data_IF_514638716223
#
_entry.id   IF_514638716223
#
_cell.length_a   1.000
_cell.length_b   1.000
_cell.length_c   1.000
_cell.angle_alpha   90.00
_cell.angle_beta   90.00
_cell.angle_gamma   90.00
#
_symmetry.space_group_name_H-M   'P 1'
#
loop_
_entity.id
_entity.type
_entity.pdbx_description
1 polymer ?
#
# COMPACT_ATOMS: atom_id res chain seq x y z
N UNK A 1 3.42 -1.21 3.36
CA UNK A 1 3.15 -2.61 3.88
C UNK A 1 2.01 -2.96 3.97
N UNK A 2 1.01 -4.09 4.67
CA UNK A 2 -0.20 -4.41 5.18
C UNK A 2 0.23 -5.46 6.02
N UNK A 3 -0.90 -5.05 6.93
CA UNK A 3 -1.80 -6.83 8.27
C UNK A 3 -2.59 -6.56 7.86
N UNK A 4 -3.87 -7.60 8.49
CA UNK A 4 -4.93 -7.61 8.52
C UNK A 4 -4.86 -8.16 10.26
N UNK A 5 -6.33 -7.83 10.86
CA UNK A 5 -6.86 -8.43 11.73
C UNK A 5 -8.84 -8.70 11.77
N UNK A 6 -9.36 -9.44 12.27
CA UNK A 6 -10.60 -9.58 12.83
C UNK A 6 -11.08 -8.87 13.82
N UNK A 7 -10.58 -8.33 14.82
CA UNK A 7 -10.28 -7.05 15.23
C UNK A 7 -10.00 -5.65 14.83
N UNK A 8 -10.63 -4.31 14.79
CA UNK A 8 -10.59 -3.03 14.26
C UNK A 8 -9.34 -2.63 15.03
N UNK A 9 -9.11 -3.61 16.97
CA UNK A 9 -8.01 -2.67 17.81
C UNK A 9 -6.77 -3.66 17.68
N UNK A 10 -6.18 -4.50 17.69
CA UNK A 10 -5.50 -5.46 17.60
C UNK A 10 -5.22 -6.58 17.10
N UNK A 11 -4.24 -7.36 16.98
CA UNK A 11 -4.81 -8.78 16.46
C UNK A 11 -3.47 -9.04 15.04
N UNK A 12 -3.36 -7.77 14.73
CA UNK A 12 -2.71 -7.58 13.46
C UNK A 12 -1.52 -8.18 12.90
N UNK A 13 -1.50 -9.21 11.27
CA UNK A 13 -0.60 -10.37 11.14
C UNK A 13 -0.47 -9.62 9.74
N UNK A 14 0.88 -10.01 9.20
CA UNK A 14 1.32 -10.37 7.37
C UNK A 14 0.53 -11.55 6.82
N UNK A 15 0.91 -12.27 6.03
CA UNK A 15 0.40 -13.52 4.66
C UNK A 15 1.07 -14.53 5.38
N UNK A 16 2.25 -14.69 6.15
CA UNK A 16 3.04 -15.08 6.83
C UNK A 16 2.46 -15.39 8.21
N UNK A 17 1.97 -14.08 9.19
CA UNK A 17 1.39 -14.73 10.35
C UNK A 17 2.47 -13.93 11.68
N UNK A 18 2.79 -13.21 10.97
CA UNK A 18 3.91 -12.60 11.59
C UNK A 18 2.74 -10.67 12.36
N UNK A 19 3.44 -11.01 13.74
CA UNK A 19 2.84 -9.61 14.49
C UNK A 19 3.19 -8.29 13.47
N UNK A 20 2.50 -7.53 13.27
CA UNK A 20 2.60 -6.40 13.17
C UNK A 20 3.86 -5.60 14.39
N UNK A 21 3.39 -5.54 15.44
CA UNK A 21 4.22 -5.47 16.73
C UNK A 21 5.71 -5.98 16.68
N UNK A 22 5.90 -6.85 15.61
CA UNK A 22 7.19 -7.24 15.68
C UNK A 22 7.82 -7.88 14.08
N UNK A 23 7.78 -6.43 13.61
CA UNK A 23 8.18 -6.63 12.53
C UNK A 23 7.42 -7.02 11.01
N UNK A 24 5.93 -7.28 11.55
CA UNK A 24 5.57 -8.51 10.54
C UNK A 24 4.66 -7.35 9.70
N UNK A 25 4.63 -7.35 8.26
CA UNK A 25 4.06 -6.61 7.31
C UNK A 25 4.41 -7.11 5.61
N UNK A 26 3.21 -7.56 5.25
CA UNK A 26 3.41 -8.16 3.27
C UNK A 26 3.11 -6.95 2.80
N UNK A 27 4.36 -6.95 1.72
CA UNK A 27 4.41 -5.84 0.71
C UNK A 27 3.56 -5.74 -0.12
N UNK A 28 2.56 -4.36 0.11
CA UNK A 28 1.35 -4.43 -1.03
C UNK A 28 1.79 -3.31 -2.17
N UNK A 29 2.53 -2.70 -2.36
CA UNK A 29 3.55 -1.85 -3.27
C UNK A 29 4.88 -1.73 -2.86
N UNK A 30 6.31 -1.83 -3.83
CA UNK A 30 7.11 -1.55 -3.81
C UNK A 30 7.60 -0.50 -5.07
N UNK A 31 8.71 -0.12 -5.09
CA UNK A 31 9.46 1.21 -5.78
C UNK A 31 9.27 -0.32 -7.09
N UNK A 32 9.07 0.48 -8.05
CA UNK A 32 9.39 -0.35 -9.49
C UNK A 32 8.93 0.57 -11.04
N UNK A 33 9.58 0.44 -11.78
CA UNK A 33 9.94 1.46 -12.87
C UNK A 33 10.50 2.63 -12.70
N UNK A 34 9.94 3.64 -12.89
CA UNK A 34 10.08 5.26 -12.64
C UNK A 34 9.52 5.38 -11.05
N UNK A 35 8.59 4.79 -10.45
CA UNK A 35 7.85 4.64 -9.10
C UNK A 35 8.89 4.60 -7.81
N UNK A 36 9.60 4.87 -7.78
CA UNK A 36 10.52 5.32 -6.19
C UNK A 36 9.99 5.85 -4.82
N UNK A 37 9.70 4.91 -4.04
CA UNK A 37 9.58 4.89 -2.87
C UNK A 37 8.27 5.09 -2.50
N UNK A 38 6.87 4.59 -2.87
CA UNK A 38 5.94 4.76 -2.88
C UNK A 38 5.10 4.48 -0.97
N UNK A 39 4.50 5.26 -0.72
CA UNK A 39 4.02 5.81 0.53
C UNK A 39 2.85 6.51 1.02
N UNK A 40 2.60 7.25 2.17
CA UNK A 40 1.65 8.38 2.84
C UNK A 40 0.64 7.42 1.84
N UNK A 41 0.16 6.13 1.87
CA UNK A 41 -0.97 5.79 1.18
C UNK A 41 -2.30 5.30 1.92
N UNK A 42 -3.35 5.93 1.80
CA UNK A 42 -4.99 5.55 2.16
C UNK A 42 -5.55 4.55 0.68
N UNK A 43 -6.79 4.16 1.35
CA UNK A 43 -7.52 3.59 0.86
C UNK A 43 -8.93 4.01 0.55
N UNK A 44 -9.97 4.78 -0.77
CA UNK A 44 -10.95 4.81 -1.00
C UNK A 44 -11.87 3.92 -1.58
N UNK A 45 -13.03 4.12 -1.72
CA UNK A 45 -13.65 2.97 -2.85
C UNK A 45 -14.24 4.20 -3.55
N UNK A 46 -14.33 3.54 -5.08
CA UNK A 46 -14.37 4.70 -6.04
C UNK A 46 -15.93 4.20 -6.04
N UNK A 47 -16.46 5.10 -7.13
CA UNK A 47 -17.97 5.03 -7.29
C UNK A 47 -18.59 4.03 -8.23
N UNK A 48 -17.88 2.82 -8.86
CA UNK A 48 -17.72 1.43 -8.94
C UNK A 48 -17.74 0.38 -7.99
N UNK A 49 -17.91 0.99 -6.57
CA UNK A 49 -17.37 -0.01 -5.24
C UNK A 49 -16.18 -0.84 -5.36
N UNK A 50 -15.27 -0.25 -6.35
CA UNK A 50 -13.62 -1.14 -6.24
C UNK A 50 -12.95 -0.51 -5.29
N UNK A 51 -11.98 -0.98 -4.38
CA UNK A 51 -11.15 -0.25 -3.79
C UNK A 51 -9.81 0.20 -4.25
N UNK A 52 -9.68 1.15 -3.84
CA UNK A 52 -8.60 2.10 -4.83
C UNK A 52 -7.74 2.61 -3.44
N UNK A 53 -6.14 1.97 -4.00
CA UNK A 53 -5.09 2.29 -3.13
C UNK A 53 -4.40 3.74 -4.05
N UNK A 54 -4.35 5.07 -3.05
CA UNK A 54 -4.13 6.32 -3.23
C UNK A 54 -2.70 6.24 -2.68
N UNK A 55 -1.62 6.42 -3.00
CA UNK A 55 -0.10 7.29 -2.43
C UNK A 55 0.58 8.14 -3.03
N UNK A 56 1.48 8.63 -2.93
CA UNK A 56 2.44 9.89 -3.21
C UNK A 56 3.74 9.17 -3.45
N UNK A 57 4.76 9.54 -4.51
CA UNK A 57 6.17 8.83 -4.77
C UNK A 57 6.78 9.84 -5.28
N UNK A 58 8.05 9.35 -5.63
CA UNK A 58 9.16 9.87 -6.40
C UNK A 58 9.31 10.00 -7.50
N UNK A 59 9.48 10.17 -8.69
CA UNK A 59 9.44 10.11 -10.18
C UNK A 59 11.40 10.01 -9.99
N UNK A 60 12.04 8.92 -10.09
CA UNK A 60 13.44 8.61 -10.94
C UNK A 60 13.52 9.26 -11.91
N UNK A 61 12.66 9.97 -12.68
CA UNK A 61 13.29 10.59 -14.04
C UNK A 61 12.90 12.36 -13.97
N UNK A 62 12.54 12.80 -12.31
CA UNK A 62 11.41 14.01 -12.23
C UNK A 62 12.69 14.67 -11.42
N UNK A 63 12.45 13.86 -9.80
CA UNK A 63 13.63 14.76 -9.10
C UNK A 63 13.30 13.63 -7.65
N UNK A 64 13.99 13.70 -6.72
CA UNK A 64 13.33 13.01 -4.73
C UNK A 64 13.46 14.38 -4.31
N UNK A 65 13.12 15.94 -4.77
CA UNK A 65 12.79 17.15 -3.54
C UNK A 65 11.36 16.90 -3.34
N UNK A 66 11.00 17.33 -2.54
CA UNK A 66 9.61 17.60 -1.33
C UNK A 66 8.47 17.59 -2.53
N UNK A 67 8.81 18.84 -3.43
CA UNK A 67 7.72 19.67 -4.14
C UNK A 67 7.75 18.30 -5.55
N UNK A 68 8.88 17.42 -6.34
CA UNK A 68 8.57 16.86 -7.13
C UNK A 68 7.77 15.99 -6.77
N UNK A 69 7.10 15.08 -5.74
CA UNK A 69 6.08 13.54 -5.33
C UNK A 69 4.76 13.80 -6.27
N UNK A 70 4.98 13.17 -6.91
CA UNK A 70 3.95 12.67 -7.81
C UNK A 70 2.40 11.96 -6.72
N UNK A 71 1.31 12.64 -7.69
CA UNK A 71 0.32 11.17 -7.11
C UNK A 71 0.33 10.04 -7.75
N UNK A 72 -0.37 8.97 -7.15
CA UNK A 72 -0.31 7.36 -7.68
C UNK A 72 -1.10 7.05 -7.36
N UNK A 73 -1.88 6.16 -7.91
CA UNK A 73 -2.91 5.00 -7.62
C UNK A 73 -3.24 3.81 -8.44
N UNK A 74 -3.52 2.76 -7.81
CA UNK A 74 -4.44 1.59 -8.04
C UNK A 74 -5.59 0.82 -7.48
N UNK A 75 -6.62 0.66 -8.52
CA UNK A 75 -7.14 -0.57 -8.28
C UNK A 75 -6.90 -1.61 -7.71
N UNK A 76 -7.42 -1.92 -6.19
CA UNK A 76 -7.29 -3.14 -5.95
C UNK A 76 -7.22 -4.20 -6.24
N UNK A 77 -6.84 -5.60 -6.37
CA UNK A 77 -7.31 -7.06 -6.51
C UNK A 77 -7.20 -7.87 -5.39
N UNK A 78 -8.18 -8.53 -5.15
CA UNK A 78 -8.07 -9.58 -4.02
C UNK A 78 -8.20 -10.85 -4.45
N UNK A 79 -6.78 -11.93 -3.76
CA UNK A 79 -6.71 -13.03 -3.50
C UNK A 79 -6.88 -13.60 -2.59
N UNK A 80 -7.65 -15.02 -1.91
CA UNK A 80 -7.09 -15.45 -0.24
C UNK A 80 -7.11 -14.58 0.46
N UNK A 81 -8.23 -13.36 0.40
CA UNK A 81 -8.24 -12.52 1.44
C UNK A 81 -7.40 -11.47 1.67
N UNK A 82 -5.99 -11.07 0.68
CA UNK A 82 -5.51 -10.58 0.92
C UNK A 82 -5.37 -9.84 -1.05
N UNK A 83 -5.28 -8.14 -0.33
CA UNK A 83 -5.14 -7.22 -1.71
C UNK A 83 -3.44 -7.19 -2.45
N UNK A 84 -3.50 -7.01 -3.60
CA UNK A 84 -2.27 -6.94 -4.62
C UNK A 84 -3.30 -5.40 -5.61
N UNK A 85 -2.08 -4.75 -5.66
CA UNK A 85 -2.05 -3.77 -6.94
C UNK A 85 -1.25 -4.75 -8.19
#
# INVERSE_FOLDING_TARGET
MITRSSSATGGFVDKNGVKATAGGGTILLASHGIVYGPGGQGIFTNSAGQPVLYYHYASTTVGLADADYLFGYNVLSWSNGWPSV
#
